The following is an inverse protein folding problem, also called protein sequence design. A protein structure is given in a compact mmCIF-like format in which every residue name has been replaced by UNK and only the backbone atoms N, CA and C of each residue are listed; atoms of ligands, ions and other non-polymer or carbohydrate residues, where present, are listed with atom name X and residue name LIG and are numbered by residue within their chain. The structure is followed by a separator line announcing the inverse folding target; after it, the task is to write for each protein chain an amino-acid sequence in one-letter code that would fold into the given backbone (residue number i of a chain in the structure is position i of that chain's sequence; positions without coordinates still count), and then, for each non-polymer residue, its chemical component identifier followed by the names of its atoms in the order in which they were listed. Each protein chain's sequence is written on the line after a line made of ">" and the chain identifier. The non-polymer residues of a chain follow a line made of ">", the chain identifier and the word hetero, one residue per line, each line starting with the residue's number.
data_IF_021626854357
#
_entry.id   IF_021626854357
#
_cell.length_a   1.000
_cell.length_b   1.000
_cell.length_c   1.000
_cell.angle_alpha   90.00
_cell.angle_beta   90.00
_cell.angle_gamma   90.00
#
_symmetry.space_group_name_H-M   'P 1'
#
loop_
_entity.id
_entity.type
_entity.pdbx_description
1 polymer ?
#
# COMPACT_ATOMS: atom_id res chain seq x y z
N UNK A 1 43.95 63.92 31.31
CA UNK A 1 43.26 63.28 30.67
C UNK A 1 43.46 61.72 30.83
N UNK A 2 41.90 61.48 31.83
CA UNK A 2 41.69 59.66 31.44
C UNK A 2 41.81 58.96 30.43
N UNK A 3 42.71 58.07 30.48
CA UNK A 3 42.13 56.89 29.05
C UNK A 3 41.47 55.66 29.30
N UNK A 4 40.17 55.84 29.18
CA UNK A 4 39.38 54.78 29.46
C UNK A 4 39.97 53.30 28.90
N UNK A 5 40.30 52.68 29.69
CA UNK A 5 40.31 51.26 29.30
C UNK A 5 39.50 50.33 29.14
N UNK A 6 39.09 49.88 28.15
CA UNK A 6 37.71 49.02 27.22
C UNK A 6 38.35 47.93 28.24
N UNK A 7 37.72 47.21 29.20
CA UNK A 7 38.05 45.85 29.54
C UNK A 7 37.28 44.96 28.53
N UNK A 8 37.79 44.40 27.36
CA UNK A 8 37.19 43.29 26.61
C UNK A 8 36.89 42.35 27.95
N UNK A 9 35.43 42.08 27.91
CA UNK A 9 34.64 40.46 28.75
C UNK A 9 34.70 39.84 27.30
N UNK A 10 36.10 39.12 26.96
CA UNK A 10 35.72 37.94 26.74
C UNK A 10 34.82 36.85 27.45
N UNK A 11 33.42 36.68 26.71
CA UNK A 11 32.59 35.70 26.93
C UNK A 11 33.42 34.51 26.11
N UNK A 12 33.76 33.67 27.47
CA UNK A 12 34.28 32.72 27.15
C UNK A 12 33.04 31.36 26.98
N UNK A 13 32.81 31.14 25.62
CA UNK A 13 31.95 30.45 24.92
C UNK A 13 32.56 28.56 25.61
N UNK A 14 31.69 28.34 26.34
CA UNK A 14 31.78 27.05 27.11
C UNK A 14 30.96 25.91 25.82
N UNK A 15 31.73 25.71 24.89
CA UNK A 15 31.51 24.40 23.79
C UNK A 15 31.74 22.96 24.95
N UNK A 16 30.54 23.35 25.79
CA UNK A 16 29.93 21.55 26.15
C UNK A 16 29.52 20.82 24.89
N UNK A 17 30.74 19.91 24.62
CA UNK A 17 30.76 18.85 23.70
C UNK A 17 30.16 17.73 24.28
N UNK A 18 29.20 17.09 23.87
CA UNK A 18 28.41 15.49 24.24
C UNK A 18 29.82 14.66 24.53
N UNK A 19 29.37 13.70 26.10
CA UNK A 19 30.07 13.15 26.24
C UNK A 19 30.00 11.67 25.46
N UNK A 20 31.34 10.82 25.39
CA UNK A 20 30.84 9.14 24.96
C UNK A 20 29.61 9.14 25.54
N UNK A 21 29.64 8.81 26.82
CA UNK A 21 28.79 8.10 27.73
C UNK A 21 27.60 8.23 27.59
N UNK A 22 27.29 9.87 27.26
CA UNK A 22 25.56 10.17 26.70
C UNK A 22 25.24 9.86 25.49
N UNK A 23 26.24 9.63 24.58
CA UNK A 23 25.67 9.43 23.37
C UNK A 23 25.41 8.06 23.27
N UNK A 24 26.40 6.92 24.41
CA UNK A 24 26.36 5.30 24.47
C UNK A 24 24.79 5.13 24.91
N UNK A 25 24.41 6.05 25.94
CA UNK A 25 23.16 5.60 27.04
C UNK A 25 22.19 5.98 25.93
N UNK A 26 21.75 7.51 25.02
CA UNK A 26 21.09 7.59 24.15
C UNK A 26 21.24 5.89 22.99
N UNK A 27 22.10 5.76 22.71
CA UNK A 27 21.84 4.47 21.44
C UNK A 27 21.19 3.56 22.32
N UNK A 28 21.83 3.04 23.58
CA UNK A 28 21.00 1.86 24.43
C UNK A 28 19.23 2.22 24.53
N UNK A 29 19.00 3.64 24.61
CA UNK A 29 17.47 3.67 25.42
C UNK A 29 16.90 3.36 23.95
N UNK A 30 17.41 4.11 22.55
CA UNK A 30 16.76 3.91 21.17
C UNK A 30 16.84 2.46 20.63
N UNK A 31 18.07 2.13 20.76
CA UNK A 31 17.93 0.47 21.25
C UNK A 31 16.89 -0.42 21.32
N UNK A 32 16.64 -0.13 22.82
CA UNK A 32 15.17 -0.69 23.77
C UNK A 32 13.95 -0.59 22.77
N UNK A 33 13.42 0.98 22.51
CA UNK A 33 12.57 1.42 21.91
C UNK A 33 12.19 0.93 20.75
N UNK A 34 12.95 0.85 19.83
CA UNK A 34 12.84 -0.12 18.68
C UNK A 34 13.03 -1.23 18.51
N UNK A 35 13.04 -1.99 19.73
CA UNK A 35 12.83 -3.57 20.15
C UNK A 35 11.77 -3.85 19.95
N UNK A 36 10.66 -2.75 20.88
CA UNK A 36 9.51 -3.19 21.57
C UNK A 36 8.51 -2.59 20.83
N UNK A 37 8.68 -1.44 19.71
CA UNK A 37 8.15 -0.80 19.20
C UNK A 37 7.70 -1.08 17.62
N UNK A 38 9.18 -1.81 16.92
CA UNK A 38 9.44 -2.30 15.64
C UNK A 38 8.46 -3.32 15.53
N UNK A 39 8.35 -4.68 15.92
CA UNK A 39 6.97 -5.80 15.82
C UNK A 39 5.52 -5.37 15.72
N UNK A 40 5.35 -4.26 16.47
CA UNK A 40 3.66 -3.64 16.47
C UNK A 40 3.67 -2.84 15.39
N UNK A 41 4.32 -2.24 14.79
CA UNK A 41 4.38 -1.66 13.62
C UNK A 41 4.03 -2.07 12.50
N UNK A 42 4.99 -3.35 11.99
CA UNK A 42 4.97 -4.35 10.74
C UNK A 42 3.62 -5.02 11.10
N UNK A 43 3.06 -5.49 12.34
CA UNK A 43 2.01 -5.93 12.18
C UNK A 43 0.96 -5.26 11.22
N UNK A 44 0.77 -3.63 11.98
CA UNK A 44 -0.51 -2.84 11.06
C UNK A 44 -0.41 -2.84 9.76
N UNK A 45 1.06 -2.60 9.25
CA UNK A 45 1.37 -2.41 7.69
C UNK A 45 0.20 -3.93 7.61
N UNK A 46 0.63 -4.96 7.77
CA UNK A 46 0.21 -6.28 6.94
C UNK A 46 -1.14 -6.03 7.10
N UNK A 47 -1.99 -5.66 8.39
CA UNK A 47 -3.47 -5.58 8.02
C UNK A 47 -4.02 -4.46 7.10
N UNK A 48 -3.29 -3.23 7.42
CA UNK A 48 -3.49 -2.06 7.04
C UNK A 48 -3.32 -2.80 5.02
N UNK A 49 -2.53 -3.57 4.72
CA UNK A 49 -2.63 -4.00 3.16
C UNK A 49 -3.52 -4.80 3.08
N UNK A 50 -3.86 -5.82 3.75
CA UNK A 50 -4.99 -6.59 3.35
C UNK A 50 -6.23 -6.05 3.35
N UNK A 51 -6.59 -4.95 4.32
CA UNK A 51 -7.76 -4.32 3.96
C UNK A 51 -8.01 -3.19 2.90
N UNK A 52 -6.85 -2.75 2.53
CA UNK A 52 -6.78 -1.98 1.21
C UNK A 52 -7.08 -2.94 -0.37
N UNK A 53 -6.32 -4.27 0.49
CA UNK A 53 -6.78 -5.01 -1.08
C UNK A 53 -7.95 -6.05 -1.18
N UNK A 54 -9.02 -5.81 -0.24
CA UNK A 54 -10.33 -6.11 0.03
C UNK A 54 -10.81 -5.27 -0.45
N UNK A 55 -10.26 -4.02 0.09
CA UNK A 55 -11.51 -2.74 -0.32
C UNK A 55 -11.60 -2.29 -1.84
N UNK A 56 -10.26 -2.61 -2.66
CA UNK A 56 -10.25 -2.52 -3.96
C UNK A 56 -10.77 -3.42 -4.87
N UNK A 57 -10.90 -4.88 -4.00
CA UNK A 57 -11.04 -6.47 -4.65
C UNK A 57 -12.67 -5.60 -5.35
N UNK A 58 -13.17 -4.85 -4.13
CA UNK A 58 -14.64 -4.41 -3.88
C UNK A 58 -15.17 -3.82 -5.02
N UNK A 59 -14.24 -2.43 -4.87
CA UNK A 59 -14.56 -1.72 -5.89
C UNK A 59 -14.33 -2.04 -7.45
N UNK A 60 -13.41 -2.94 -7.73
CA UNK A 60 -13.17 -3.49 -9.08
C UNK A 60 -14.93 -4.64 -9.04
N UNK A 61 -15.00 -5.39 -8.17
CA UNK A 61 -16.05 -6.16 -8.56
C UNK A 61 -17.54 -5.55 -8.39
N UNK A 62 -17.80 -4.09 -8.38
CA UNK A 62 -18.51 -3.11 -8.35
C UNK A 62 -18.49 -3.05 -9.99
N UNK A 63 -17.38 -2.65 -10.22
CA UNK A 63 -17.26 -2.38 -11.99
C UNK A 63 -17.50 -3.46 -12.69
N UNK A 64 -16.95 -4.66 -12.39
CA UNK A 64 -17.80 -5.93 -12.99
C UNK A 64 -19.07 -5.78 -13.64
N UNK A 65 -19.48 -5.44 -11.88
CA UNK A 65 -21.18 -6.10 -11.90
C UNK A 65 -21.80 -5.14 -12.79
N UNK A 66 -21.29 -3.72 -13.21
CA UNK A 66 -21.62 -2.37 -14.14
C UNK A 66 -21.74 -2.84 -15.40
N UNK A 67 -20.39 -3.61 -15.67
CA UNK A 67 -19.91 -4.02 -17.17
C UNK A 67 -21.40 -5.16 -17.55
N UNK A 68 -21.51 -6.27 -16.21
CA UNK A 68 -22.52 -6.98 -16.46
C UNK A 68 -24.00 -6.60 -16.81
N UNK A 69 -24.24 -5.60 -16.20
CA UNK A 69 -25.21 -4.57 -16.44
C UNK A 69 -25.85 -4.24 -18.25
N UNK A 70 -24.62 -3.54 -18.11
CA UNK A 70 -25.13 -3.29 -19.57
C UNK A 70 -24.73 -3.85 -20.63
N UNK A 71 -23.65 -5.09 -20.51
CA UNK A 71 -23.53 -5.86 -21.68
C UNK A 71 -24.46 -6.87 -21.04
N UNK A 72 -24.81 -7.38 -20.54
CA UNK A 72 -25.81 -8.60 -20.14
C UNK A 72 -24.48 -9.59 -19.66
N UNK A 73 -23.60 -9.72 -19.83
CA UNK A 73 -22.43 -10.76 -19.52
C UNK A 73 -21.26 -10.38 -18.71
N UNK A 74 -20.25 -11.27 -18.34
CA UNK A 74 -19.07 -10.49 -17.58
C UNK A 74 -18.02 -10.54 -18.29
N UNK A 75 -16.97 -9.58 -18.56
CA UNK A 75 -15.60 -9.63 -19.27
C UNK A 75 -15.24 -11.12 -19.37
N UNK A 76 -14.62 -11.05 -20.75
CA UNK A 76 -13.63 -12.72 -21.07
C UNK A 76 -12.46 -12.52 -20.29
N UNK A 77 -11.76 -13.42 -19.83
CA UNK A 77 -10.49 -13.60 -19.40
C UNK A 77 -9.48 -13.06 -19.97
N UNK A 78 -9.97 -12.88 -21.67
CA UNK A 78 -8.94 -12.18 -22.72
C UNK A 78 -9.07 -10.97 -22.92
N UNK A 79 -10.47 -9.76 -22.31
CA UNK A 79 -10.67 -8.97 -22.16
C UNK A 79 -9.99 -8.20 -20.63
N UNK A 80 -10.25 -9.32 -19.71
CA UNK A 80 -9.85 -9.17 -18.15
C UNK A 80 -10.28 -8.01 -17.52
N UNK A 81 -9.60 -7.56 -16.64
CA UNK A 81 -9.65 -6.32 -15.92
C UNK A 81 -9.74 -4.73 -16.80
N UNK A 82 -9.22 -5.16 -17.86
CA UNK A 82 -8.82 -3.80 -18.89
C UNK A 82 -10.46 -3.84 -19.63
N UNK A 83 -10.53 -4.75 -19.83
CA UNK A 83 -12.41 -5.02 -20.67
C UNK A 83 -13.38 -3.52 -19.40
N UNK A 84 -13.03 -3.43 -18.13
CA UNK A 84 -13.60 -2.15 -17.61
C UNK A 84 -13.37 -1.02 -18.21
N UNK A 85 -12.20 -0.61 -18.92
CA UNK A 85 -11.28 0.86 -19.27
C UNK A 85 -11.84 0.72 -20.82
N UNK A 86 -11.86 0.01 -21.49
CA UNK A 86 -11.54 0.20 -22.98
C UNK A 86 -12.73 -0.41 -23.50
N UNK A 87 -13.39 -0.03 -24.84
CA UNK A 87 -14.52 -0.91 -25.53
C UNK A 87 -14.01 -1.90 -26.14
N UNK A 88 -14.66 -3.34 -26.24
CA UNK A 88 -14.38 -3.89 -26.95
C UNK A 88 -14.99 -3.75 -28.68
N UNK A 89 -15.68 -2.55 -28.45
CA UNK A 89 -16.70 -2.58 -30.14
C UNK A 89 -17.62 -3.02 -29.54
N UNK A 90 -18.16 -3.46 -28.44
CA UNK A 90 -19.57 -3.70 -28.33
C UNK A 90 -20.65 -2.34 -28.09
N UNK A 91 -21.56 -2.40 -28.98
CA UNK A 91 -22.46 -0.75 -28.85
C UNK A 91 -23.21 -0.87 -27.99
N UNK A 92 -23.51 -2.08 -26.33
CA UNK A 92 -23.53 -1.65 -25.49
C UNK A 92 -22.51 -1.24 -24.18
N UNK A 93 -21.48 -1.21 -24.66
CA UNK A 93 -20.52 -0.74 -23.64
C UNK A 93 -20.52 0.96 -23.54
N UNK A 94 -20.83 1.20 -22.16
CA UNK A 94 -21.19 2.34 -21.54
C UNK A 94 -20.14 2.74 -20.38
N UNK A 95 -19.22 2.56 -20.64
CA UNK A 95 -18.05 2.50 -19.70
C UNK A 95 -17.38 4.06 -20.42
N UNK A 96 -15.74 3.98 -19.34
CA UNK A 96 -15.43 3.49 -18.34
C UNK A 96 -16.04 3.33 -17.39
N UNK A 97 -15.84 1.94 -16.86
CA UNK A 97 -16.17 1.48 -15.15
C UNK A 97 -15.67 1.76 -14.48
N UNK A 98 -14.53 2.17 -14.76
CA UNK A 98 -13.16 2.57 -13.64
C UNK A 98 -12.97 3.90 -14.10
N UNK A 99 -12.53 5.20 -12.92
CA UNK A 99 -12.11 6.18 -13.13
C UNK A 99 -10.50 6.22 -13.52
N UNK A 100 -10.06 5.47 -12.99
CA UNK A 100 -8.51 5.47 -13.22
C UNK A 100 -7.85 4.08 -13.65
N UNK A 101 -6.77 3.73 -14.27
CA UNK A 101 -6.44 2.28 -14.39
C UNK A 101 -6.71 1.14 -13.38
N UNK A 102 -6.41 0.15 -13.70
CA UNK A 102 -6.41 -1.35 -12.61
C UNK A 102 -5.55 -0.81 -11.82
N UNK A 103 -5.98 -0.53 -10.25
CA UNK A 103 -5.25 -0.38 -9.36
C UNK A 103 -4.04 -2.10 -9.46
N UNK A 104 -2.86 -1.93 -8.98
CA UNK A 104 -1.88 -2.95 -8.33
C UNK A 104 -2.22 -2.84 -7.00
N UNK A 105 -2.57 -4.59 -6.27
CA UNK A 105 -2.76 -4.67 -4.98
C UNK A 105 -1.66 -4.18 -4.15
N UNK A 106 -1.66 -4.14 -2.82
CA UNK A 106 -0.97 -3.44 -1.94
C UNK A 106 0.48 -3.68 -2.17
N UNK A 107 1.12 -5.29 -2.87
CA UNK A 107 2.40 -5.75 -2.71
C UNK A 107 2.75 -5.54 -3.67
N UNK A 108 2.40 -4.21 -4.85
CA UNK A 108 2.89 -4.04 -5.98
C UNK A 108 2.39 -5.85 -7.17
N UNK A 109 1.40 -6.43 -6.98
CA UNK A 109 1.21 -7.43 -7.87
C UNK A 109 0.02 -6.87 -8.65
N UNK A 110 -0.45 -7.52 -9.70
CA UNK A 110 -1.69 -7.16 -10.78
C UNK A 110 -2.28 -7.89 -9.93
N UNK A 111 -3.91 -7.84 -9.88
CA UNK A 111 -5.19 -8.58 -9.79
C UNK A 111 -5.35 -9.59 -10.69
N UNK A 112 -5.60 -11.10 -10.21
CA UNK A 112 -5.88 -11.58 -11.16
C UNK A 112 -7.30 -12.05 -11.57
N UNK A 113 -7.74 -11.91 -12.52
CA UNK A 113 -9.13 -12.25 -12.90
C UNK A 113 -9.47 -13.56 -13.92
N UNK A 114 -10.21 -14.19 -13.73
CA UNK A 114 -10.73 -15.66 -14.75
C UNK A 114 -12.17 -15.32 -14.66
N UNK A 115 -12.60 -15.57 -15.93
CA UNK A 115 -13.73 -15.82 -16.56
C UNK A 115 -13.93 -16.93 -17.87
N UNK A 116 -15.03 -18.00 -17.45
CA UNK A 116 -15.64 -18.82 -16.12
C UNK A 116 -14.53 -18.65 -15.28
N UNK A 117 -14.79 -18.70 -13.65
CA UNK A 117 -13.63 -18.93 -12.44
C UNK A 117 -13.81 -20.15 -12.55
N UNK A 118 -12.34 -20.60 -11.78
CA UNK A 118 -12.46 -21.96 -11.22
C UNK A 118 -13.16 -22.61 -9.75
N UNK A 119 -13.26 -21.47 -8.88
CA UNK A 119 -14.07 -21.72 -7.80
C UNK A 119 -15.42 -21.31 -7.99
N UNK A 120 -15.86 -20.26 -9.25
CA UNK A 120 -17.22 -20.06 -9.49
C UNK A 120 -17.57 -20.31 -10.67
N UNK A 121 -17.72 -21.45 -11.45
CA UNK A 121 -17.99 -21.99 -12.77
C UNK A 121 -19.11 -21.00 -13.35
N UNK A 122 -20.22 -20.58 -12.96
CA UNK A 122 -20.90 -19.79 -13.57
C UNK A 122 -20.62 -17.99 -13.65
N UNK A 123 -19.72 -17.97 -13.01
CA UNK A 123 -19.14 -16.48 -12.31
C UNK A 123 -17.88 -15.64 -12.90
N UNK A 124 -17.08 -15.48 -12.17
CA UNK A 124 -15.83 -15.56 -12.76
C UNK A 124 -15.09 -15.57 -10.77
N UNK A 125 -13.61 -15.30 -11.15
CA UNK A 125 -12.84 -15.42 -9.80
C UNK A 125 -12.06 -14.23 -10.13
N UNK A 126 -11.54 -12.92 -9.18
CA UNK A 126 -11.42 -12.14 -8.62
C UNK A 126 -10.19 -12.19 -7.42
N UNK A 127 -9.26 -12.05 -7.54
CA UNK A 127 -8.16 -12.13 -6.49
C UNK A 127 -7.09 -11.42 -6.20
N UNK A 128 -5.98 -11.38 -5.20
CA UNK A 128 -4.72 -11.03 -5.16
C UNK A 128 -4.41 -12.47 -5.13
N UNK A 129 -2.55 -12.31 -5.22
CA UNK A 129 -1.99 -13.58 -4.55
C UNK A 129 -1.65 -13.20 -3.06
N UNK A 130 -1.92 -11.94 -2.68
CA UNK A 130 -1.36 -11.48 -1.54
C UNK A 130 0.67 -11.08 -1.18
N UNK A 131 0.95 -11.31 0.05
CA UNK A 131 1.92 -10.91 -0.23
C UNK A 131 3.07 -11.87 -0.14
N UNK A 132 2.53 -13.19 -0.31
CA UNK A 132 3.91 -13.99 -1.21
C UNK A 132 3.83 -14.52 -2.68
N UNK A 133 3.01 -13.38 -3.04
CA UNK A 133 2.72 -12.91 -4.73
C UNK A 133 2.37 -14.88 -5.05
N UNK A 134 1.96 -15.61 -4.52
CA UNK A 134 1.60 -17.24 -4.56
C UNK A 134 0.48 -17.67 -4.56
N UNK A 135 0.07 -18.17 -5.31
CA UNK A 135 -1.37 -19.14 -5.75
C UNK A 135 -1.56 -20.06 -4.13
N UNK A 136 -2.62 -19.98 -3.39
CA UNK A 136 -2.68 -20.28 -2.55
C UNK A 136 -1.79 -19.98 -1.01
N UNK A 137 -2.58 -19.94 0.14
CA UNK A 137 -2.17 -19.74 1.40
C UNK A 137 -3.11 -19.58 2.76
N UNK A 138 -2.69 -19.07 3.54
CA UNK A 138 -3.48 -18.97 4.83
C UNK A 138 -3.63 -17.33 5.89
N UNK A 139 -4.36 -16.94 5.98
CA UNK A 139 -4.57 -15.08 6.72
C UNK A 139 -4.33 -14.67 5.43
N UNK A 140 -3.15 -13.64 5.87
CA UNK A 140 -2.76 -12.23 4.64
C UNK A 140 -2.16 -12.82 3.45
N UNK A 141 -1.94 -14.21 2.97
CA UNK A 141 -1.21 -14.39 2.10
C UNK A 141 -2.48 -15.63 1.51
N UNK A 142 -3.55 -15.22 1.45
CA UNK A 142 -4.98 -16.19 1.17
C UNK A 142 -5.58 -15.44 -0.18
#
# INVERSE_FOLDING_TARGET
>A
MPINKVENLSRSDSNRGFTLLELLVVLVIIGLLAGIVGPRLFKNVDKSEVTTAKAQIDALTKAVDQYRLDLGRYPSSQEGLNGLLHSNGDPNWRGPYLKKAVPLDPWQTPYQYKQPGDHNSEDYDLYSFGADRSSGGTKDNA
#
